data_IF_537001132641
#
_entry.id   IF_537001132641
#
_cell.length_a   1.000
_cell.length_b   1.000
_cell.length_c   1.000
_cell.angle_alpha   90.00
_cell.angle_beta   90.00
_cell.angle_gamma   90.00
#
_symmetry.space_group_name_H-M   'P 1'
#
loop_
_entity.id
_entity.type
_entity.pdbx_description
1 polymer ?
#
# COMPACT_ATOMS: atom_id res chain seq x y z
N UNK A 1 -13.22 -23.81 16.99
CA UNK A 1 -12.25 -22.83 17.91
C UNK A 1 -11.03 -21.66 16.95
N UNK A 2 -12.17 -20.78 16.54
CA UNK A 2 -11.15 -19.37 15.96
C UNK A 2 -10.23 -19.02 16.48
N UNK A 3 -8.64 -18.89 16.08
CA UNK A 3 -7.22 -18.46 16.43
C UNK A 3 -8.01 -17.38 15.94
N UNK A 4 -8.02 -16.53 16.77
CA UNK A 4 -7.84 -15.18 16.62
C UNK A 4 -6.00 -14.54 16.46
N UNK A 5 -5.25 -13.85 15.59
CA UNK A 5 -4.59 -13.55 16.27
C UNK A 5 -3.86 -11.76 16.75
N UNK A 6 -3.46 -12.33 17.85
CA UNK A 6 -2.90 -11.67 18.56
C UNK A 6 -1.96 -10.35 18.43
N UNK A 7 -3.16 -9.04 18.01
CA UNK A 7 -2.52 -8.06 17.66
C UNK A 7 -3.34 -6.86 16.93
N UNK A 8 -5.22 -7.33 17.03
CA UNK A 8 -5.69 -6.65 16.32
C UNK A 8 -6.80 -5.94 17.30
N UNK A 9 -7.04 -6.10 18.30
CA UNK A 9 -8.08 -5.32 18.86
C UNK A 9 -8.46 -4.11 18.85
N UNK A 10 -7.32 -3.23 18.05
CA UNK A 10 -8.04 -1.69 17.87
C UNK A 10 -8.35 -1.76 16.42
N UNK A 11 -8.15 -2.96 15.27
CA UNK A 11 -8.54 -3.54 14.19
C UNK A 11 -9.99 -3.62 13.77
N UNK A 12 -10.35 -4.47 14.81
CA UNK A 12 -12.07 -5.00 15.08
C UNK A 12 -13.18 -4.22 14.67
N UNK A 13 -13.30 -3.01 15.36
CA UNK A 13 -14.19 -2.18 14.70
C UNK A 13 -14.00 -1.19 13.81
N UNK A 14 -12.59 -0.64 12.82
CA UNK A 14 -12.56 -0.25 11.38
C UNK A 14 -12.88 -1.55 10.43
N UNK A 15 -12.45 -2.95 10.51
CA UNK A 15 -13.18 -4.13 10.20
C UNK A 15 -13.88 -4.37 10.14
N UNK A 16 -15.14 -3.75 10.92
CA UNK A 16 -16.26 -4.70 10.85
C UNK A 16 -17.05 -3.57 9.76
N UNK A 17 -16.75 -1.93 9.75
CA UNK A 17 -17.11 -1.27 8.71
C UNK A 17 -16.80 -1.06 7.46
N UNK A 18 -15.23 -1.53 7.36
CA UNK A 18 -14.54 -1.70 5.76
C UNK A 18 -15.34 -2.79 4.84
N UNK A 19 -15.12 -4.41 6.07
CA UNK A 19 -16.30 -5.63 5.30
C UNK A 19 -17.04 -5.16 5.26
N UNK A 20 -17.84 -4.52 5.39
CA UNK A 20 -19.52 -4.24 5.39
C UNK A 20 -19.22 -3.55 3.83
N UNK A 21 -18.59 -2.27 3.86
CA UNK A 21 -18.59 -1.53 2.67
C UNK A 21 -18.42 -2.20 1.43
N UNK A 22 -17.11 -3.54 1.68
CA UNK A 22 -16.73 -3.84 0.96
C UNK A 22 -17.98 -4.93 0.13
N UNK A 23 -18.87 -5.59 1.00
CA UNK A 23 -19.88 -6.49 1.03
C UNK A 23 -20.89 -5.70 0.03
N UNK A 24 -21.30 -4.80 0.53
CA UNK A 24 -22.24 -4.13 -0.27
C UNK A 24 -21.97 -3.60 -1.56
N UNK A 25 -20.56 -3.11 -2.15
CA UNK A 25 -20.50 -2.87 -2.83
C UNK A 25 -20.11 -4.21 -3.77
N UNK A 26 -19.83 -5.81 -3.43
CA UNK A 26 -19.72 -6.59 -4.09
C UNK A 26 -21.18 -6.96 -4.31
N UNK A 27 -21.92 -6.32 -4.46
CA UNK A 27 -23.58 -6.39 -4.27
C UNK A 27 -24.38 -5.49 -5.95
N UNK A 28 -23.54 -4.60 -6.07
CA UNK A 28 -23.72 -3.54 -6.98
C UNK A 28 -22.15 -3.62 -8.38
N UNK A 29 -21.33 -3.79 -8.17
CA UNK A 29 -20.13 -4.48 -9.23
C UNK A 29 -20.34 -5.33 -10.42
N UNK A 30 -20.89 -4.31 -11.43
CA UNK A 30 -20.50 -5.46 -12.73
C UNK A 30 -19.70 -6.53 -12.64
N UNK A 31 -18.52 -6.03 -12.45
CA UNK A 31 -16.81 -6.90 -12.77
C UNK A 31 -17.33 -8.22 -11.96
N UNK A 32 -17.66 -7.95 -10.59
CA UNK A 32 -17.98 -9.15 -9.10
C UNK A 32 -19.11 -9.88 -10.37
N UNK A 33 -19.77 -9.41 -11.06
CA UNK A 33 -21.12 -10.27 -11.66
C UNK A 33 -20.30 -11.02 -12.62
N UNK A 34 -19.41 -10.66 -13.34
CA UNK A 34 -19.17 -10.78 -14.52
C UNK A 34 -18.31 -12.32 -13.80
N UNK A 35 -17.69 -12.18 -12.82
CA UNK A 35 -16.69 -13.24 -12.30
C UNK A 35 -17.26 -14.45 -11.58
N UNK A 36 -18.70 -14.39 -11.01
CA UNK A 36 -19.70 -14.82 -10.49
C UNK A 36 -20.42 -15.82 -11.79
N UNK A 37 -20.55 -15.62 -12.76
CA UNK A 37 -21.18 -16.06 -14.20
C UNK A 37 -19.97 -16.79 -14.63
N UNK A 38 -18.75 -16.41 -14.43
CA UNK A 38 -17.36 -17.46 -15.04
C UNK A 38 -17.41 -18.58 -14.07
N UNK A 39 -17.43 -18.29 -12.45
CA UNK A 39 -17.51 -19.35 -11.54
C UNK A 39 -18.53 -20.40 -11.65
N UNK A 40 -19.74 -20.12 -12.29
CA UNK A 40 -20.54 -20.83 -12.61
C UNK A 40 -20.31 -22.09 -13.98
N UNK A 41 -19.24 -21.51 -14.76
CA UNK A 41 -19.40 -21.94 -16.16
C UNK A 41 -17.61 -22.32 -15.78
N UNK A 42 -17.12 -23.28 -14.62
CA UNK A 42 -15.90 -23.12 -13.99
C UNK A 42 -14.40 -23.09 -14.50
N UNK A 43 -14.79 -21.49 -15.00
CA UNK A 43 -13.93 -20.93 -15.56
C UNK A 43 -12.81 -19.89 -14.94
N UNK A 44 -13.30 -19.90 -13.25
CA UNK A 44 -12.90 -18.91 -12.57
C UNK A 44 -12.08 -19.74 -11.51
N UNK A 45 -10.92 -20.39 -12.04
CA UNK A 45 -9.90 -21.07 -10.99
C UNK A 45 -9.67 -19.75 -9.66
N UNK A 46 -9.20 -20.52 -8.62
CA UNK A 46 -9.04 -19.59 -7.49
C UNK A 46 -10.06 -18.36 -6.73
N UNK A 47 -11.47 -18.25 -7.25
CA UNK A 47 -12.49 -16.92 -6.71
C UNK A 47 -13.20 -18.16 -5.97
N UNK A 48 -13.78 -18.32 -5.05
CA UNK A 48 -14.86 -18.57 -3.80
C UNK A 48 -15.20 -17.65 -3.10
N UNK A 49 -16.87 -17.47 -3.21
CA UNK A 49 -17.91 -17.16 -2.52
C UNK A 49 -17.91 -17.42 -1.17
N UNK A 50 -18.38 -16.49 -0.09
CA UNK A 50 -18.38 -16.83 1.39
C UNK A 50 -20.52 -16.62 1.63
N UNK A 51 -20.43 -17.52 2.75
CA UNK A 51 -21.83 -17.27 3.25
C UNK A 51 -22.42 -16.27 3.37
N UNK A 52 -21.81 -14.67 3.32
CA UNK A 52 -21.82 -13.28 3.16
C UNK A 52 -22.01 -12.81 1.39
N UNK A 53 -22.03 -13.63 0.96
CA UNK A 53 -22.35 -12.92 -0.71
C UNK A 53 -20.35 -12.54 -0.68
N UNK A 54 -19.60 -12.33 -0.13
CA UNK A 54 -18.03 -11.62 -0.17
C UNK A 54 -17.34 -12.56 -1.15
N UNK A 55 -16.73 -11.91 -1.97
CA UNK A 55 -16.29 -12.76 -3.05
C UNK A 55 -14.39 -12.87 -2.14
N UNK A 56 -13.99 -13.78 -2.73
CA UNK A 56 -12.91 -14.41 -2.08
C UNK A 56 -11.37 -14.69 -3.32
N UNK A 57 -10.22 -14.08 -3.41
CA UNK A 57 -9.38 -14.65 -4.24
C UNK A 57 -8.73 -15.59 -3.72
N UNK A 58 -8.49 -17.08 -4.03
CA UNK A 58 -7.49 -17.76 -2.82
C UNK A 58 -8.33 -17.65 -1.17
N UNK A 59 -7.49 -16.73 -0.23
CA UNK A 59 -7.33 -17.18 1.06
C UNK A 59 -7.86 -15.53 1.14
N UNK A 60 -7.46 -14.48 -0.10
CA UNK A 60 -7.69 -12.69 0.25
C UNK A 60 -8.81 -12.24 -0.37
N UNK A 61 -9.20 -11.95 0.11
CA UNK A 61 -10.82 -10.84 0.30
C UNK A 61 -10.78 -10.23 -1.38
N UNK A 62 -11.17 -10.82 -2.49
CA UNK A 62 -11.57 -9.42 -3.74
C UNK A 62 -12.14 -7.81 -3.34
N UNK A 63 -11.16 -7.32 -3.94
CA UNK A 63 -11.76 -5.68 -3.44
C UNK A 63 -12.16 -5.38 -4.60
N UNK A 64 -13.31 -4.61 -4.98
CA UNK A 64 -14.14 -4.42 -5.85
C UNK A 64 -13.59 -2.67 -6.32
N UNK A 65 -13.58 -2.91 -8.04
CA UNK A 65 -12.86 -1.64 -8.33
C UNK A 65 -14.05 0.03 -8.35
N UNK A 66 -13.92 -0.08 -6.89
CA UNK A 66 -14.93 1.18 -6.20
C UNK A 66 -13.31 1.68 -5.49
N UNK A 67 -13.11 3.57 -6.38
CA UNK A 67 -11.91 4.30 -5.90
C UNK A 67 -12.28 4.51 -4.25
N UNK A 68 -13.53 4.77 -3.83
CA UNK A 68 -13.42 5.13 -2.56
C UNK A 68 -12.78 3.88 -1.55
N UNK A 69 -13.42 2.84 -1.82
CA UNK A 69 -12.73 1.48 -0.73
C UNK A 69 -11.63 1.11 -0.91
N UNK A 70 -10.87 1.36 -2.11
CA UNK A 70 -9.45 1.39 -2.25
C UNK A 70 -8.96 2.47 -1.58
N UNK A 71 -9.36 3.94 -1.98
CA UNK A 71 -8.73 4.99 -1.03
C UNK A 71 -9.01 4.50 0.62
N UNK A 72 -9.65 4.13 1.01
CA UNK A 72 -9.58 3.86 2.49
C UNK A 72 -8.63 2.48 2.69
N UNK A 73 -8.77 1.55 1.86
CA UNK A 73 -7.55 0.49 2.21
C UNK A 73 -6.39 1.06 2.27
N UNK A 74 -6.09 1.85 0.90
CA UNK A 74 -4.77 2.55 0.96
C UNK A 74 -4.26 3.38 2.36
N UNK A 75 -5.18 3.93 2.24
CA UNK A 75 -5.29 5.53 3.80
C UNK A 75 -4.76 4.40 5.21
N UNK A 76 -5.68 3.82 5.27
CA UNK A 76 -6.03 2.84 6.52
C UNK A 76 -4.35 1.98 6.38
N UNK A 77 -4.12 1.54 5.53
CA UNK A 77 -2.44 0.62 5.41
C UNK A 77 -1.44 1.44 5.56
N UNK A 78 -1.40 2.67 4.99
CA UNK A 78 -0.28 3.66 5.07
C UNK A 78 -0.28 4.68 6.47
N UNK A 79 -1.34 5.18 6.83
CA UNK A 79 -1.70 6.40 7.91
C UNK A 79 -1.66 5.56 9.20
N UNK A 80 -2.00 4.16 9.54
CA UNK A 80 -2.29 3.56 10.95
C UNK A 80 -1.08 3.74 11.66
N UNK A 81 -1.72 4.34 12.67
CA UNK A 81 -0.48 4.18 14.27
C UNK A 81 0.50 3.48 14.25
N UNK A 82 0.44 2.30 13.17
CA UNK A 82 0.97 0.91 13.56
C UNK A 82 2.24 0.63 12.18
N UNK A 83 1.57 1.79 11.44
CA UNK A 83 2.09 0.88 9.93
C UNK A 83 3.89 2.36 9.79
N UNK A 84 2.68 3.62 10.56
CA UNK A 84 4.05 4.89 10.32
C UNK A 84 4.50 4.90 8.65
N UNK A 85 3.90 5.07 7.70
CA UNK A 85 4.20 5.40 6.26
C UNK A 85 4.81 4.35 5.76
N UNK A 86 4.69 3.35 5.16
CA UNK A 86 5.29 1.74 4.84
C UNK A 86 5.77 2.28 3.62
N UNK A 87 7.11 2.19 3.11
CA UNK A 87 7.24 2.11 1.90
C UNK A 87 6.27 0.92 0.73
N UNK A 88 6.14 1.44 -0.51
CA UNK A 88 5.16 0.73 -1.93
C UNK A 88 5.80 -1.04 -1.09
N UNK A 89 6.91 -1.58 -1.11
CA UNK A 89 7.41 -2.92 -1.22
C UNK A 89 6.80 -3.23 0.73
N UNK A 90 6.71 -2.85 1.44
CA UNK A 90 6.06 -3.37 2.63
C UNK A 90 5.00 -3.07 2.43
N UNK A 91 4.15 -1.88 2.30
CA UNK A 91 2.38 -1.68 2.07
C UNK A 91 1.82 -2.84 1.28
N UNK A 92 2.48 -3.26 0.32
CA UNK A 92 2.32 -3.91 -0.58
C UNK A 92 2.35 -5.51 -0.10
N UNK A 93 3.24 -6.02 0.78
CA UNK A 93 3.12 -7.40 1.23
C UNK A 93 2.42 -7.42 2.79
N UNK A 94 2.27 -6.56 3.27
CA UNK A 94 1.04 -6.05 4.40
C UNK A 94 0.05 -6.46 3.76
N UNK A 95 -0.71 -5.78 3.15
CA UNK A 95 -1.95 -5.59 2.06
C UNK A 95 -2.36 -7.05 1.55
N UNK A 96 -1.65 -7.72 0.44
CA UNK A 96 -1.56 -8.81 -0.32
C UNK A 96 -2.03 -10.49 0.81
N UNK A 97 -1.51 -9.54 1.83
CA UNK A 97 -2.13 -11.02 3.31
C UNK A 97 -3.64 -11.33 3.08
N UNK A 98 -4.44 -10.20 2.74
CA UNK A 98 -5.93 -9.84 3.66
C UNK A 98 -6.77 -9.70 1.98
N UNK A 99 -6.06 -8.50 1.36
CA UNK A 99 -6.37 -8.32 -0.12
C UNK A 99 -6.35 -8.51 -1.45
N UNK A 100 -7.15 -8.24 -2.08
CA UNK A 100 -6.81 -8.74 -3.47
C UNK A 100 -7.26 -7.77 -4.52
N UNK A 101 -6.67 -7.59 -5.54
CA UNK A 101 -7.24 -6.63 -6.34
C UNK A 101 -6.37 -6.40 -8.04
N UNK A 102 -7.28 -6.27 -8.59
CA UNK A 102 -6.55 -6.53 -10.53
C UNK A 102 -5.22 -5.06 -10.35
N UNK A 103 -4.01 -4.91 -10.35
CA UNK A 103 -3.00 -3.48 -10.44
C UNK A 103 -2.72 -3.27 -9.07
N UNK A 104 -3.17 -3.97 -7.93
CA UNK A 104 -2.71 -3.45 -6.41
C UNK A 104 -1.38 -3.06 -6.51
N UNK A 105 -0.21 -3.53 -6.97
CA UNK A 105 1.32 -3.25 -7.18
C UNK A 105 1.03 -2.00 -7.69
N UNK A 106 0.48 -1.56 -8.70
CA UNK A 106 0.29 -0.08 -8.98
C UNK A 106 0.21 0.86 -9.20
N UNK A 107 -1.33 0.64 -8.15
CA UNK A 107 -1.78 1.72 -7.46
C UNK A 107 -1.35 1.94 -6.21
N UNK A 108 -0.90 1.29 -4.98
CA UNK A 108 0.04 1.10 -3.99
C UNK A 108 1.12 2.04 -4.20
N UNK A 109 1.91 1.63 -5.22
CA UNK A 109 2.84 2.42 -5.86
C UNK A 109 2.68 3.55 -6.32
N UNK A 110 1.57 4.23 -6.62
CA UNK A 110 1.07 5.50 -7.40
C UNK A 110 1.01 6.17 -5.74
N UNK A 111 0.00 5.53 -4.86
CA UNK A 111 -0.49 6.16 -3.63
C UNK A 111 0.72 6.56 -2.65
N UNK A 112 1.62 5.96 -2.69
CA UNK A 112 2.95 6.01 -2.01
C UNK A 112 4.00 7.25 -2.46
N UNK A 113 4.22 7.21 -3.69
CA UNK A 113 4.65 8.27 -4.57
C UNK A 113 3.99 9.86 -4.22
N UNK A 114 2.93 9.80 -4.36
CA UNK A 114 2.04 11.12 -4.00
C UNK A 114 2.42 11.52 -2.53
N UNK A 115 2.67 10.77 -1.74
CA UNK A 115 2.87 10.97 -0.07
C UNK A 115 3.88 12.01 0.49
N UNK A 116 3.27 13.32 0.41
CA UNK A 116 4.27 14.33 0.61
C UNK A 116 5.76 13.85 1.71
N UNK A 117 4.81 13.50 3.30
CA UNK A 117 5.93 12.50 4.35
C UNK A 117 6.93 11.59 3.72
N UNK A 118 6.17 10.75 2.96
CA UNK A 118 7.56 9.24 2.23
C UNK A 118 8.38 10.01 1.38
N UNK A 119 7.92 10.93 0.49
CA UNK A 119 8.33 12.07 -0.33
C UNK A 119 10.23 12.87 0.25
N UNK A 120 9.36 13.75 1.44
CA UNK A 120 10.36 14.49 2.40
C UNK A 120 11.72 13.33 3.27
N UNK A 121 10.87 12.40 3.94
CA UNK A 121 11.66 11.79 5.22
C UNK A 121 12.87 10.47 4.21
N UNK A 122 12.37 10.01 3.58
CA UNK A 122 13.27 8.78 2.67
C UNK A 122 13.76 9.45 2.12
N UNK A 123 15.23 8.41 2.71
CA UNK A 123 16.19 9.02 1.65
C UNK A 123 16.78 8.61 0.39
N UNK A 124 16.99 9.38 -0.40
CA UNK A 124 17.24 8.88 -1.85
C UNK A 124 18.47 8.04 -1.49
N UNK A 125 18.41 6.61 -2.13
CA UNK A 125 19.63 5.69 -2.32
C UNK A 125 19.89 6.27 -3.77
N UNK A 126 21.03 7.54 -3.31
CA UNK A 126 22.15 7.89 -4.52
C UNK A 126 23.30 6.69 -4.74
N UNK A 127 23.67 6.41 -5.75
CA UNK A 127 25.11 5.75 -5.97
C UNK A 127 25.89 6.95 -5.67
N UNK A 128 27.08 6.00 -4.74
CA UNK A 128 28.11 6.49 -4.49
C UNK A 128 28.68 7.68 -5.42
N UNK A 129 28.72 9.12 -5.10
CA UNK A 129 29.36 10.08 -5.68
C UNK A 129 30.70 9.32 -6.42
N UNK A 130 31.33 8.97 -7.84
CA UNK A 130 32.34 9.02 -7.97
C UNK A 130 33.73 8.92 -7.30
N UNK A 131 34.38 8.82 -8.12
CA UNK A 131 35.95 9.36 -7.19
C UNK A 131 36.33 10.88 -6.67
N UNK A 132 36.27 10.96 -5.81
CA UNK A 132 36.94 12.37 -4.97
C UNK A 132 37.97 13.28 -6.00
N UNK A 133 36.94 14.35 -6.87
CA UNK A 133 37.37 15.41 -7.48
C UNK A 133 38.35 15.89 -6.92
N UNK A 134 39.61 16.56 -6.90
CA UNK A 134 40.45 17.41 -5.96
C UNK A 134 40.01 18.92 -6.26
N UNK A 135 39.63 19.32 -4.94
CA UNK A 135 39.27 20.85 -4.35
C UNK A 135 40.45 21.93 -5.52
N UNK A 136 40.04 22.61 -6.44
CA UNK A 136 40.83 23.60 -6.96
C UNK A 136 41.58 24.14 -5.94
N UNK A 137 43.03 24.51 -5.70
CA UNK A 137 43.75 25.52 -4.53
C UNK A 137 43.64 26.73 -5.02
N UNK A 138 43.19 27.15 -4.07
CA UNK A 138 43.31 28.58 -4.86
C UNK A 138 44.44 29.37 -4.65
N UNK A 139 44.60 30.24 -5.84
CA UNK A 139 46.14 30.82 -5.94
C UNK A 139 46.40 31.78 -5.02
N UNK A 140 45.24 32.65 -4.72
CA UNK A 140 45.86 33.94 -3.66
C UNK A 140 45.09 33.62 -2.27
N UNK A 141 45.56 34.12 -1.09
CA UNK A 141 45.23 34.19 -0.07
C UNK A 141 43.64 35.23 -0.15
N UNK A 142 42.32 34.45 0.51
CA UNK A 142 41.20 35.23 0.40
C UNK A 142 40.46 34.82 -0.82
N UNK A 143 41.00 34.18 -1.23
CA UNK A 143 39.92 33.70 -2.96
C UNK A 143 39.33 33.12 -2.22
N UNK A 144 38.93 31.90 -1.26
CA UNK A 144 38.43 31.12 -1.02
C UNK A 144 38.24 31.34 0.43
N UNK A 145 37.11 31.41 1.22
CA UNK A 145 36.42 31.73 2.65
C UNK A 145 35.80 30.96 2.72
N UNK A 146 36.40 29.61 3.62
CA UNK A 146 35.39 28.54 3.94
C UNK A 146 34.63 29.12 5.33
N UNK A 147 33.05 29.02 5.84
CA UNK A 147 32.53 29.09 7.38
C UNK A 147 31.98 27.29 7.58
N UNK A 148 31.82 27.60 8.99
CA UNK A 148 30.83 26.70 9.70
C UNK A 148 30.34 27.28 11.04
N UNK A 149 29.30 26.84 10.78
CA UNK A 149 28.54 27.39 11.82
C UNK A 149 28.21 26.11 13.31
N UNK A 150 28.89 26.50 14.28
CA UNK A 150 28.73 25.59 15.51
C UNK A 150 27.20 26.12 16.28
N UNK A 151 26.26 25.46 15.98
CA UNK A 151 24.79 25.31 16.57
C UNK A 151 24.98 24.51 18.13
#
# INVERSE_FOLDING_TARGET
>A
MEIVPRGYVAALEIQSTLLGKIREAHKTDNEIAEIKERMSKVKARGFREDEHDTLWFEVRIYVPNDPEIMKLILQEAHHSPYSVHPGNTKMYLDLKESFWWTGMKKDIAEYVAVCDVCQRVKTKHEKPAGLLQPLPIPEWKWDKLGMDFIT
#
